data_IF_123226090297
#
_entry.id   IF_123226090297
#
_cell.length_a   1.000
_cell.length_b   1.000
_cell.length_c   1.000
_cell.angle_alpha   90.00
_cell.angle_beta   90.00
_cell.angle_gamma   90.00
#
_symmetry.space_group_name_H-M   'P 1'
#
loop_
_entity.id
_entity.type
_entity.pdbx_description
1 polymer ?
#
# COMPACT_ATOMS: atom_id res chain seq x y z
N UNK A 1 -5.52 39.91 22.81
CA UNK A 1 -5.28 39.05 21.91
C UNK A 1 -3.47 39.87 21.07
N UNK A 2 -3.81 40.92 21.55
CA UNK A 2 -2.13 42.03 20.80
C UNK A 2 -1.30 41.92 21.64
N UNK A 3 -1.68 41.75 22.79
CA UNK A 3 -0.44 42.12 24.27
C UNK A 3 0.48 40.47 23.90
N UNK A 4 -0.72 39.74 24.07
CA UNK A 4 0.12 38.34 24.43
C UNK A 4 0.83 38.05 23.34
N UNK A 5 0.61 38.27 21.52
CA UNK A 5 1.38 37.74 20.83
C UNK A 5 2.90 38.77 20.43
N UNK A 6 2.50 39.78 21.04
CA UNK A 6 3.87 41.04 20.69
C UNK A 6 4.48 40.29 21.75
N UNK A 7 4.64 40.26 23.17
CA UNK A 7 4.96 39.59 23.95
C UNK A 7 5.82 38.36 23.55
N UNK A 8 4.97 37.72 23.39
CA UNK A 8 5.37 36.10 22.33
C UNK A 8 6.56 36.25 20.98
N UNK A 9 6.28 37.45 20.24
CA UNK A 9 7.09 37.39 19.43
C UNK A 9 8.45 37.77 19.58
N UNK A 10 8.77 38.97 20.93
CA UNK A 10 9.47 39.53 21.44
C UNK A 10 10.49 38.46 22.37
N UNK A 11 9.65 37.85 22.78
CA UNK A 11 10.77 36.46 23.79
C UNK A 11 11.12 35.88 22.65
N UNK A 12 10.91 35.72 21.19
CA UNK A 12 11.66 34.51 19.98
C UNK A 12 12.57 35.76 19.73
N UNK A 13 12.49 37.04 19.36
CA UNK A 13 13.10 37.79 18.77
C UNK A 13 14.22 38.81 19.86
N UNK A 14 14.50 38.06 20.80
CA UNK A 14 15.34 38.82 21.96
C UNK A 14 17.16 39.05 21.86
N UNK A 15 17.66 39.68 21.49
CA UNK A 15 19.00 39.52 21.29
C UNK A 15 19.96 38.78 22.21
N UNK A 16 19.86 39.37 23.52
CA UNK A 16 20.13 38.91 24.96
C UNK A 16 19.61 37.47 25.54
N UNK A 17 19.54 36.69 24.72
CA UNK A 17 19.44 35.75 25.38
C UNK A 17 20.75 34.44 25.17
N UNK A 18 20.79 34.24 25.96
CA UNK A 18 21.37 32.80 26.50
C UNK A 18 22.02 32.14 25.55
N UNK A 19 23.57 31.63 25.08
CA UNK A 19 23.35 30.99 23.93
C UNK A 19 22.21 29.43 24.00
N UNK A 20 22.64 29.11 25.55
CA UNK A 20 22.07 27.99 26.07
C UNK A 20 20.07 27.71 25.22
N UNK A 21 19.62 28.83 26.25
CA UNK A 21 18.31 28.99 25.61
C UNK A 21 17.87 29.15 23.71
N UNK A 22 19.03 29.78 23.17
CA UNK A 22 18.77 29.63 21.44
C UNK A 22 18.88 28.33 20.91
N UNK A 23 19.91 27.47 21.30
CA UNK A 23 20.14 26.16 20.83
C UNK A 23 18.71 25.15 21.19
N UNK A 24 18.39 25.14 23.09
CA UNK A 24 17.56 24.40 22.86
C UNK A 24 15.99 24.91 21.94
N UNK A 25 15.68 26.39 22.17
CA UNK A 25 14.74 26.56 20.79
C UNK A 25 14.91 26.20 19.64
N UNK A 26 16.39 25.62 18.96
CA UNK A 26 16.18 25.38 18.02
C UNK A 26 15.76 24.20 18.02
N UNK A 27 16.87 23.01 18.83
CA UNK A 27 16.76 21.88 19.14
C UNK A 27 14.98 21.22 19.18
N UNK A 28 14.23 22.35 19.70
CA UNK A 28 12.90 21.83 19.37
C UNK A 28 12.35 21.92 18.53
N UNK A 29 12.47 23.18 17.80
CA UNK A 29 12.16 22.96 16.27
C UNK A 29 12.57 21.80 15.12
N UNK A 30 14.23 21.57 15.78
CA UNK A 30 14.70 20.55 14.96
C UNK A 30 13.79 18.85 14.98
N UNK A 31 13.33 18.95 16.47
CA UNK A 31 12.83 17.78 17.22
C UNK A 31 11.72 17.66 16.52
N UNK A 32 10.51 18.29 16.34
CA UNK A 32 9.49 18.43 15.93
C UNK A 32 9.35 18.81 14.35
N UNK A 33 10.33 18.77 13.49
CA UNK A 33 10.64 19.38 12.27
C UNK A 33 10.69 17.30 12.12
N UNK A 34 12.32 17.11 12.35
CA UNK A 34 12.37 15.41 12.36
C UNK A 34 11.17 14.90 12.81
N UNK A 35 10.25 15.04 13.86
CA UNK A 35 9.25 13.95 14.04
C UNK A 35 8.36 13.97 12.80
N UNK A 36 7.78 15.32 12.05
CA UNK A 36 6.62 15.32 11.51
C UNK A 36 7.50 14.80 10.08
N UNK A 37 8.35 15.03 10.00
CA UNK A 37 9.17 14.69 8.23
C UNK A 37 9.03 13.29 7.98
N UNK A 38 9.46 12.47 9.75
CA UNK A 38 9.49 11.07 9.75
C UNK A 38 8.24 10.14 9.63
N UNK A 39 7.16 11.15 9.92
CA UNK A 39 5.68 10.55 9.87
C UNK A 39 5.32 10.44 8.52
N UNK A 40 5.57 11.98 7.81
CA UNK A 40 5.25 12.17 6.11
C UNK A 40 6.17 10.94 5.56
N UNK A 41 7.01 10.63 5.52
CA UNK A 41 8.04 9.34 4.81
C UNK A 41 7.39 8.01 4.81
N UNK A 42 7.21 8.07 6.19
CA UNK A 42 6.14 6.68 7.02
C UNK A 42 4.93 6.46 6.16
N UNK A 43 4.16 7.56 6.40
CA UNK A 43 3.17 7.57 5.10
C UNK A 43 2.50 7.49 4.04
N UNK A 44 3.84 8.08 3.30
CA UNK A 44 4.35 8.33 1.79
C UNK A 44 4.78 6.84 1.41
N UNK A 45 5.61 6.19 2.03
CA UNK A 45 5.86 4.81 1.94
C UNK A 45 4.71 3.51 1.97
N UNK A 46 4.10 3.77 3.06
CA UNK A 46 2.78 3.06 3.22
C UNK A 46 1.89 3.19 2.24
N UNK A 47 1.30 4.64 2.03
CA UNK A 47 0.37 4.59 0.93
C UNK A 47 0.84 4.16 -0.69
N UNK A 48 2.24 4.37 -0.81
CA UNK A 48 2.90 3.70 -2.18
C UNK A 48 2.93 2.68 -2.02
N UNK A 49 3.29 1.46 -0.97
CA UNK A 49 3.37 -0.39 -1.05
C UNK A 49 1.96 -0.66 -1.38
N UNK A 50 0.97 0.01 -0.31
CA UNK A 50 -0.70 -0.56 -0.90
C UNK A 50 -1.14 -0.06 -1.97
N UNK A 51 -0.90 1.31 -2.74
CA UNK A 51 -1.52 1.56 -4.11
C UNK A 51 -0.85 0.97 -4.60
N UNK A 52 1.05 0.51 -5.14
CA UNK A 52 1.34 -0.43 -6.25
C UNK A 52 0.97 -1.46 -5.88
N UNK A 53 0.81 -2.16 -4.84
CA UNK A 53 0.38 -3.76 -5.08
C UNK A 53 -0.52 -3.66 -5.51
N UNK A 54 -1.46 -2.81 -4.81
CA UNK A 54 -3.01 -3.20 -5.37
C UNK A 54 -3.39 -2.80 -6.60
N UNK A 55 -2.49 -1.91 -7.30
CA UNK A 55 -2.39 -1.57 -8.98
C UNK A 55 -2.64 -2.79 -9.95
N UNK A 56 -0.97 -3.73 -9.27
CA UNK A 56 -0.38 -4.81 -9.69
C UNK A 56 -1.21 -5.72 -10.08
N UNK A 57 -2.14 -5.96 -8.89
CA UNK A 57 -2.62 -7.57 -8.45
C UNK A 57 -3.86 -7.04 -9.46
N UNK A 58 -4.57 -6.21 -9.41
CA UNK A 58 -5.77 -5.65 -10.00
C UNK A 58 -5.27 -5.68 -11.65
N UNK A 59 -4.36 -5.25 -12.28
CA UNK A 59 -4.05 -5.47 -13.28
C UNK A 59 -3.97 -6.81 -13.91
N UNK A 60 -3.57 -7.76 -13.11
CA UNK A 60 -3.87 -9.54 -13.60
C UNK A 60 -4.69 -10.04 -13.41
N UNK A 61 -5.14 -9.93 -11.92
CA UNK A 61 -6.34 -10.56 -11.65
C UNK A 61 -8.19 -10.22 -11.72
N UNK A 62 -8.97 -10.87 -11.63
CA UNK A 62 -10.27 -10.57 -11.59
C UNK A 62 -10.51 -9.95 -10.30
N UNK A 63 -11.67 -9.00 -10.44
CA UNK A 63 -11.98 -8.00 -9.59
C UNK A 63 -12.91 -8.24 -8.25
N UNK A 64 -13.84 -10.09 -8.94
CA UNK A 64 -14.88 -11.18 -8.41
C UNK A 64 -14.59 -11.88 -9.64
N UNK A 65 -14.94 -12.96 -8.61
CA UNK A 65 -14.85 -14.04 -9.35
C UNK A 65 -15.84 -14.76 -8.88
N UNK A 66 -16.45 -15.84 -9.60
CA UNK A 66 -17.83 -16.78 -9.34
C UNK A 66 -17.60 -18.41 -9.20
N UNK A 67 -17.52 -19.13 -8.43
CA UNK A 67 -17.42 -20.51 -8.84
C UNK A 67 -18.15 -21.16 -7.85
N UNK A 68 -17.89 -22.71 -7.87
CA UNK A 68 -18.87 -23.53 -7.39
C UNK A 68 -18.35 -24.11 -6.22
N UNK A 69 -18.75 -24.17 -4.56
CA UNK A 69 -18.09 -24.59 -3.79
C UNK A 69 -17.10 -26.33 -4.20
N UNK A 70 -16.23 -26.73 -3.32
CA UNK A 70 -15.30 -27.89 -3.48
C UNK A 70 -14.66 -27.94 -5.22
N UNK A 71 -14.88 -26.74 -5.34
CA UNK A 71 -13.67 -26.88 -6.93
C UNK A 71 -14.65 -27.89 -7.83
N UNK A 72 -16.01 -27.84 -7.99
CA UNK A 72 -16.78 -28.17 -8.97
C UNK A 72 -17.12 -27.33 -10.11
N UNK A 73 -16.90 -27.54 -11.59
CA UNK A 73 -16.68 -26.78 -12.59
C UNK A 73 -17.83 -26.93 -12.66
N UNK A 74 -17.97 -25.63 -13.58
CA UNK A 74 -19.26 -24.49 -14.32
C UNK A 74 -19.27 -25.28 -16.28
N UNK A 75 -20.45 -26.37 -15.84
CA UNK A 75 -20.83 -26.57 -17.69
C UNK A 75 -21.29 -25.06 -18.38
N UNK A 76 -22.04 -24.89 -17.15
CA UNK A 76 -23.08 -23.58 -17.91
C UNK A 76 -22.58 -22.20 -17.42
N UNK A 77 -21.38 -22.29 -18.20
CA UNK A 77 -20.48 -20.70 -17.76
C UNK A 77 -20.81 -20.13 -18.77
N UNK A 78 -21.40 -20.15 -20.14
CA UNK A 78 -21.46 -19.10 -20.56
C UNK A 78 -22.87 -18.23 -20.66
N UNK A 79 -24.09 -19.27 -19.96
CA UNK A 79 -25.38 -18.71 -20.05
C UNK A 79 -25.15 -17.93 -18.79
N UNK A 80 -24.85 -18.62 -17.90
CA UNK A 80 -24.54 -17.84 -16.53
C UNK A 80 -23.46 -16.28 -16.63
N UNK A 81 -22.61 -16.63 -17.41
CA UNK A 81 -21.94 -15.26 -17.78
C UNK A 81 -22.75 -14.25 -18.31
N UNK A 82 -23.49 -14.68 -19.60
CA UNK A 82 -24.57 -13.76 -20.37
C UNK A 82 -25.26 -12.79 -19.18
N UNK A 83 -26.48 -13.97 -18.27
CA UNK A 83 -27.16 -12.82 -17.25
C UNK A 83 -26.54 -12.44 -16.58
N UNK A 84 -25.28 -12.74 -16.01
CA UNK A 84 -24.67 -11.75 -14.87
C UNK A 84 -23.79 -10.47 -15.46
N UNK A 85 -23.58 -10.69 -17.03
CA UNK A 85 -22.89 -9.29 -17.46
C UNK A 85 -23.73 -8.04 -17.22
N UNK A 86 -24.84 -8.69 -17.69
CA UNK A 86 -25.75 -7.01 -17.13
C UNK A 86 -26.21 -6.24 -16.05
N UNK A 87 -25.51 -7.36 -15.24
CA UNK A 87 -25.61 -6.50 -13.39
C UNK A 87 -24.80 -5.56 -13.73
N UNK A 88 -25.74 -4.55 -12.98
CA UNK A 88 -25.10 -2.62 -12.90
C UNK A 88 -23.37 -2.68 -11.97
N UNK A 89 -22.51 -2.45 -12.78
CA UNK A 89 -21.16 -2.32 -12.39
C UNK A 89 -20.06 -3.20 -12.67
N UNK A 90 -21.14 -4.29 -13.55
CA UNK A 90 -19.77 -5.09 -14.16
C UNK A 90 -20.04 -4.56 -15.32
N UNK A 91 -18.27 -4.40 -15.71
CA UNK A 91 -18.08 -3.79 -17.14
C UNK A 91 -17.21 -5.05 -17.96
N UNK A 92 -16.98 -6.45 -17.24
CA UNK A 92 -16.59 -7.41 -18.00
C UNK A 92 -16.96 -8.46 -17.65
N UNK A 93 -17.04 -9.58 -18.22
CA UNK A 93 -17.24 -11.23 -18.12
C UNK A 93 -16.54 -12.10 -18.53
N UNK A 94 -15.86 -13.31 -18.13
CA UNK A 94 -14.98 -14.17 -19.07
C UNK A 94 -14.83 -15.52 -18.18
N UNK A 95 -14.95 -16.34 -18.90
CA UNK A 95 -14.32 -17.50 -18.28
C UNK A 95 -12.87 -17.95 -18.23
N UNK A 96 -12.73 -18.42 -17.01
CA UNK A 96 -11.05 -19.00 -17.04
C UNK A 96 -11.20 -20.74 -16.81
N UNK A 97 -10.20 -21.45 -16.87
CA UNK A 97 -9.92 -22.49 -15.96
C UNK A 97 -8.52 -22.26 -15.03
N UNK A 98 -7.89 -22.66 -13.98
CA UNK A 98 -6.87 -22.81 -13.17
C UNK A 98 -6.38 -24.21 -13.47
N UNK A 99 -5.37 -24.60 -13.85
CA UNK A 99 -5.04 -25.73 -13.74
C UNK A 99 -3.00 -25.18 -12.58
N UNK A 100 -2.96 -25.97 -11.77
CA UNK A 100 -1.23 -26.15 -11.49
C UNK A 100 -1.00 -27.47 -12.50
N UNK A 101 0.40 -26.91 -12.94
CA UNK A 101 1.13 -27.99 -13.94
C UNK A 101 2.43 -28.25 -13.63
N UNK A 102 3.33 -28.85 -13.98
CA UNK A 102 5.05 -29.04 -13.75
C UNK A 102 5.02 -28.78 -15.06
N UNK A 103 5.56 -27.60 -15.48
CA UNK A 103 6.34 -27.12 -16.78
C UNK A 103 7.46 -27.73 -17.03
N UNK A 104 8.26 -28.17 -17.55
CA UNK A 104 9.33 -29.19 -17.80
C UNK A 104 9.90 -28.43 -19.26
N UNK A 105 11.46 -28.07 -19.14
CA UNK A 105 12.69 -28.13 -20.66
C UNK A 105 13.74 -28.12 -20.03
N UNK A 106 14.59 -29.00 -21.08
CA UNK A 106 15.75 -28.86 -21.11
C UNK A 106 16.19 -29.99 -19.13
N UNK A 107 15.25 -30.89 -18.85
CA UNK A 107 15.94 -31.95 -17.67
C UNK A 107 15.61 -30.70 -16.71
N UNK A 108 14.98 -29.36 -16.44
CA UNK A 108 14.52 -28.19 -15.51
C UNK A 108 12.76 -28.69 -15.27
N UNK A 109 12.25 -28.50 -14.45
CA UNK A 109 11.03 -28.58 -14.41
C UNK A 109 10.61 -27.46 -12.97
N UNK A 110 9.34 -26.55 -13.11
CA UNK A 110 8.96 -25.62 -12.23
C UNK A 110 7.49 -25.96 -12.14
N UNK A 111 6.94 -25.90 -10.73
CA UNK A 111 5.42 -25.78 -10.86
C UNK A 111 5.00 -24.30 -10.89
N UNK A 112 3.81 -24.72 -12.11
CA UNK A 112 3.43 -23.73 -12.96
C UNK A 112 1.63 -23.40 -12.61
N UNK A 113 1.35 -22.11 -12.19
CA UNK A 113 -0.32 -22.47 -12.64
C UNK A 113 -0.52 -21.42 -14.03
N UNK A 114 -0.74 -22.26 -15.02
CA UNK A 114 -1.75 -22.16 -15.96
C UNK A 114 -3.26 -21.85 -15.76
N UNK A 115 -3.09 -20.32 -16.48
CA UNK A 115 -4.80 -19.71 -16.34
C UNK A 115 -5.13 -20.01 -18.14
N UNK A 116 -6.48 -20.71 -18.44
CA UNK A 116 -6.89 -21.12 -19.23
C UNK A 116 -7.60 -20.15 -19.95
N UNK A 117 -7.57 -19.01 -20.92
CA UNK A 117 -8.66 -18.16 -20.94
C UNK A 117 -9.10 -17.81 -22.86
N UNK A 118 -10.62 -16.95 -22.51
CA UNK A 118 -10.44 -16.86 -24.19
C UNK A 118 -9.78 -15.39 -24.99
N UNK A 119 -8.91 -15.36 -26.04
CA UNK A 119 -7.84 -14.81 -26.32
C UNK A 119 -8.65 -13.73 -26.64
N UNK A 120 -9.68 -13.59 -27.02
CA UNK A 120 -10.47 -12.59 -27.76
C UNK A 120 -11.20 -11.44 -26.52
N UNK A 121 -11.42 -11.78 -25.30
CA UNK A 121 -12.02 -11.33 -24.61
C UNK A 121 -10.47 -11.01 -23.40
N UNK A 122 -9.55 -11.59 -23.54
CA UNK A 122 -8.45 -11.28 -21.91
C UNK A 122 -7.44 -10.56 -23.07
N UNK A 123 -7.36 -10.60 -23.89
CA UNK A 123 -5.60 -9.55 -24.70
C UNK A 123 -6.00 -8.50 -24.45
N UNK A 124 -7.35 -8.03 -24.46
CA UNK A 124 -7.54 -6.70 -24.40
C UNK A 124 -7.56 -6.11 -22.56
N UNK A 125 -7.88 -7.07 -21.95
CA UNK A 125 -7.74 -6.53 -20.40
C UNK A 125 -7.41 -7.38 -19.06
N UNK A 126 -6.25 -8.14 -19.54
CA UNK A 126 -5.09 -8.63 -18.97
C UNK A 126 -3.94 -8.13 -18.80
N UNK A 127 -3.36 -6.66 -18.45
CA UNK A 127 -2.23 -6.38 -18.08
C UNK A 127 -0.76 -7.10 -18.92
N UNK A 128 -0.78 -8.51 -18.00
CA UNK A 128 0.60 -9.24 -18.25
C UNK A 128 0.45 -9.56 -19.70
N UNK A 129 -0.63 -9.64 -20.74
CA UNK A 129 -0.79 -9.91 -21.86
C UNK A 129 -0.61 -9.05 -22.68
N UNK A 130 -0.80 -7.47 -22.23
CA UNK A 130 -0.60 -6.50 -22.67
C UNK A 130 1.19 -6.08 -22.94
N UNK A 131 1.69 -6.61 -21.76
CA UNK A 131 3.29 -6.34 -21.54
C UNK A 131 4.20 -7.75 -22.02
N UNK A 132 4.18 -7.75 -23.17
CA UNK A 132 4.55 -8.94 -23.33
C UNK A 132 6.47 -8.21 -23.91
N UNK A 133 7.28 -9.00 -23.52
CA UNK A 133 9.38 -8.60 -23.21
C UNK A 133 9.76 -8.92 -24.65
N UNK A 134 8.97 -10.33 -25.11
CA UNK A 134 9.64 -10.48 -25.80
C UNK A 134 7.99 -12.07 -26.59
N UNK A 135 8.68 -12.36 -27.65
CA UNK A 135 7.48 -12.66 -28.59
C UNK A 135 6.33 -11.93 -28.96
N UNK A 136 4.81 -12.83 -28.73
CA UNK A 136 3.52 -12.79 -29.71
C UNK A 136 2.97 -12.83 -28.05
N UNK A 137 1.45 -12.25 -27.47
CA UNK A 137 1.02 -12.99 -27.05
C UNK A 137 -0.18 -13.56 -27.72
N UNK A 138 -0.04 -13.79 -28.65
CA UNK A 138 -0.99 -15.30 -29.58
C UNK A 138 -0.55 -16.59 -28.91
N UNK A 139 -2.27 -16.88 -28.34
CA UNK A 139 -2.52 -18.07 -27.93
C UNK A 139 -2.79 -19.31 -28.90
N UNK A 140 -3.16 -18.58 -30.09
CA UNK A 140 -3.44 -19.59 -31.22
C UNK A 140 -2.48 -20.79 -31.34
N UNK A 141 -3.02 -22.09 -31.22
CA UNK A 141 -2.30 -23.21 -31.77
C UNK A 141 -0.91 -22.98 -33.32
N UNK A 142 0.52 -23.57 -32.91
CA UNK A 142 1.13 -23.12 -33.60
C UNK A 142 0.66 -24.16 -35.03
N UNK A 143 1.12 -23.63 -36.00
CA UNK A 143 1.32 -24.61 -37.54
C UNK A 143 1.59 -26.15 -37.41
N UNK A 144 1.93 -26.53 -36.31
CA UNK A 144 2.44 -28.03 -36.01
C UNK A 144 1.21 -28.87 -34.89
N UNK A 145 0.30 -27.84 -34.91
CA UNK A 145 -0.89 -28.21 -33.85
C UNK A 145 -0.83 -28.43 -32.49
N UNK A 146 0.30 -27.93 -32.00
CA UNK A 146 0.48 -27.92 -30.43
C UNK A 146 -0.34 -26.27 -29.93
N UNK A 147 -0.67 -26.89 -29.02
CA UNK A 147 -1.14 -25.06 -28.08
C UNK A 147 -0.03 -24.76 -27.76
N UNK A 148 -0.15 -23.02 -27.63
CA UNK A 148 0.33 -22.11 -27.66
C UNK A 148 0.71 -21.37 -25.98
N UNK A 149 1.71 -21.36 -25.12
CA UNK A 149 1.50 -20.53 -24.01
C UNK A 149 2.74 -19.57 -24.22
N UNK A 150 2.27 -18.74 -23.35
CA UNK A 150 2.83 -17.11 -23.33
C UNK A 150 3.20 -17.15 -21.31
N UNK A 151 4.21 -17.51 -20.71
CA UNK A 151 5.17 -17.65 -19.71
C UNK A 151 5.60 -16.03 -19.04
N UNK A 152 5.24 -16.32 -17.66
CA UNK A 152 5.78 -14.67 -16.71
C UNK A 152 7.67 -15.19 -17.26
N UNK A 153 8.02 -13.87 -17.22
CA UNK A 153 9.35 -13.56 -17.22
C UNK A 153 10.45 -14.04 -16.40
N UNK A 154 10.05 -14.23 -15.30
CA UNK A 154 10.92 -14.64 -14.06
C UNK A 154 11.36 -16.19 -14.23
N UNK A 155 10.02 -17.28 -14.55
CA UNK A 155 10.02 -18.40 -15.13
C UNK A 155 10.69 -18.61 -16.10
N UNK A 156 10.75 -17.49 -17.66
CA UNK A 156 11.27 -17.87 -18.70
C UNK A 156 13.20 -17.57 -18.31
N UNK A 157 13.27 -16.99 -17.64
CA UNK A 157 14.72 -16.76 -17.07
C UNK A 157 15.15 -17.66 -16.30
N UNK A 158 14.56 -18.56 -15.09
CA UNK A 158 14.83 -19.54 -14.60
C UNK A 158 15.37 -20.86 -15.35
N UNK A 159 14.48 -21.32 -15.97
CA UNK A 159 13.95 -22.46 -17.16
C UNK A 159 14.73 -21.98 -18.40
N UNK A 160 15.62 -20.84 -18.83
CA UNK A 160 16.27 -20.31 -19.62
C UNK A 160 15.17 -20.54 -21.31
N UNK A 161 13.97 -19.98 -21.23
CA UNK A 161 13.29 -20.56 -22.34
C UNK A 161 13.11 -19.07 -23.05
N UNK A 162 13.15 -19.55 -24.43
CA UNK A 162 12.99 -18.23 -25.59
C UNK A 162 11.53 -17.91 -26.57
N UNK A 163 10.83 -17.20 -26.57
CA UNK A 163 9.96 -17.20 -27.97
C UNK A 163 10.38 -18.83 -28.71
N UNK A 164 9.00 -19.13 -29.07
CA UNK A 164 9.48 -20.55 -30.11
C UNK A 164 9.92 -21.64 -29.85
N UNK A 165 10.59 -22.07 -28.25
CA UNK A 165 10.82 -23.40 -27.84
C UNK A 165 9.51 -23.87 -27.02
N UNK A 166 9.96 -25.41 -27.29
CA UNK A 166 8.71 -26.37 -26.88
C UNK A 166 8.84 -26.76 -25.46
N UNK A 167 7.91 -26.31 -24.85
CA UNK A 167 8.00 -27.20 -23.36
C UNK A 167 7.15 -28.47 -23.14
N UNK A 168 7.25 -29.18 -22.11
CA UNK A 168 5.99 -30.27 -21.60
C UNK A 168 5.13 -29.86 -20.16
N UNK A 169 3.80 -29.82 -20.63
CA UNK A 169 3.22 -29.56 -19.71
C UNK A 169 2.53 -30.59 -19.04
N UNK A 170 3.06 -31.05 -17.82
CA UNK A 170 2.21 -32.26 -17.09
C UNK A 170 1.23 -31.91 -16.06
N UNK A 171 -0.11 -31.94 -16.08
CA UNK A 171 -1.25 -32.24 -15.31
C UNK A 171 -1.01 -33.42 -13.91
N UNK A 172 -0.93 -33.29 -12.89
CA UNK A 172 -1.45 -33.99 -11.62
C UNK A 172 -3.16 -34.83 -11.87
N UNK A 173 -3.78 -34.27 -12.97
CA UNK A 173 -5.50 -34.99 -13.22
C UNK A 173 -4.66 -35.80 -14.21
N UNK A 174 -4.94 -36.85 -14.01
CA UNK A 174 -4.57 -37.61 -14.88
C UNK A 174 -5.85 -38.93 -15.23
N UNK A 175 -5.11 -39.86 -15.92
CA UNK A 175 -6.11 -41.03 -16.46
C UNK A 175 -6.02 -42.06 -15.15
N UNK A 176 -7.31 -42.55 -14.47
CA UNK A 176 -7.24 -43.94 -14.30
C UNK A 176 -7.08 -45.15 -15.09
N UNK A 177 -6.07 -45.91 -15.21
CA UNK A 177 -5.66 -47.12 -15.43
C UNK A 177 -5.62 -48.09 -14.39
N UNK A 178 -5.69 -49.19 -15.31
CA UNK A 178 -5.94 -50.70 -14.27
C UNK A 178 -4.26 -50.60 -13.46
N UNK A 179 -3.16 -49.93 -14.58
CA UNK A 179 -2.21 -49.88 -13.24
C UNK A 179 -1.11 -48.48 -12.31
N UNK A 180 -2.85 -47.94 -12.22
CA UNK A 180 -2.54 -46.62 -11.66
C UNK A 180 -2.98 -44.95 -12.13
N UNK A 181 -2.82 -44.13 -11.96
CA UNK A 181 -3.08 -43.05 -12.55
C UNK A 181 -2.05 -42.46 -13.34
N UNK A 182 -2.33 -42.43 -14.63
CA UNK A 182 -1.17 -41.60 -15.52
C UNK A 182 -1.60 -40.15 -15.85
N UNK A 183 -0.38 -39.41 -15.59
CA UNK A 183 -0.85 -37.88 -15.50
C UNK A 183 -0.46 -37.62 -16.96
N UNK A 184 -1.15 -36.35 -17.29
CA UNK A 184 -1.43 -36.26 -18.72
C UNK A 184 -0.42 -35.23 -18.61
N UNK A 185 0.13 -35.46 -20.13
CA UNK A 185 1.36 -34.22 -20.49
C UNK A 185 1.05 -33.95 -22.05
N UNK A 186 1.11 -32.55 -21.84
CA UNK A 186 0.66 -32.09 -23.83
C UNK A 186 1.88 -31.24 -23.81
N UNK A 187 2.76 -30.87 -25.06
CA UNK A 187 3.89 -30.14 -25.67
C UNK A 187 2.98 -28.89 -26.11
N UNK A 188 3.72 -27.65 -25.50
CA UNK A 188 3.41 -26.10 -26.10
C UNK A 188 4.21 -25.76 -26.58
N UNK A 189 4.31 -24.46 -27.72
CA UNK A 189 5.38 -23.57 -28.34
C UNK A 189 5.03 -22.35 -27.30
N UNK A 190 6.34 -21.92 -26.84
CA UNK A 190 6.39 -20.48 -26.12
C UNK A 190 6.13 -19.31 -27.20
N UNK A 191 4.35 -18.54 -27.11
CA UNK A 191 4.20 -17.59 -27.98
C UNK A 191 5.12 -16.23 -27.51
N UNK A 192 4.90 -16.25 -26.55
CA UNK A 192 5.39 -15.10 -26.02
C UNK A 192 5.99 -15.00 -24.05
N UNK A 193 6.51 -13.82 -23.42
CA UNK A 193 7.22 -13.84 -22.28
C UNK A 193 6.25 -12.27 -21.92
N UNK A 194 5.73 -12.86 -20.54
CA UNK A 194 5.17 -11.37 -20.33
C UNK A 194 5.62 -10.94 -19.16
N UNK A 195 6.28 -9.68 -18.53
CA UNK A 195 6.41 -9.17 -17.34
C UNK A 195 5.39 -8.03 -16.96
N UNK A 196 4.57 -8.74 -15.78
CA UNK A 196 3.42 -8.01 -15.16
C UNK A 196 3.86 -6.76 -13.99
N UNK A 197 5.39 -7.24 -13.82
CA UNK A 197 5.76 -6.41 -12.77
C UNK A 197 5.76 -6.79 -11.37
N UNK A 198 5.29 -7.98 -11.32
CA UNK A 198 4.70 -8.95 -10.01
C UNK A 198 5.25 -10.17 -10.21
N UNK A 199 6.43 -9.96 -9.02
CA UNK A 199 7.33 -11.64 -9.00
C UNK A 199 6.17 -12.68 -9.36
N UNK A 200 5.75 -12.99 -8.80
CA UNK A 200 4.75 -13.75 -8.29
C UNK A 200 4.17 -14.78 -9.10
N UNK A 201 3.31 -13.59 -9.89
CA UNK A 201 2.76 -13.66 -11.30
C UNK A 201 4.05 -13.97 -12.29
N UNK A 202 4.98 -13.30 -12.57
CA UNK A 202 6.21 -13.75 -13.95
C UNK A 202 6.94 -14.74 -12.97
N UNK A 203 6.59 -15.59 -12.02
CA UNK A 203 7.94 -16.54 -11.69
C UNK A 203 7.10 -17.96 -11.67
N UNK A 204 5.20 -17.99 -11.58
CA UNK A 204 4.67 -19.18 -11.42
C UNK A 204 3.46 -18.99 -12.19
N UNK A 205 3.40 -18.05 -12.98
CA UNK A 205 2.56 -18.25 -13.97
C UNK A 205 2.60 -18.10 -15.53
N UNK A 206 1.29 -19.14 -16.78
CA UNK A 206 1.31 -18.69 -18.00
C UNK A 206 -0.17 -18.87 -18.46
N UNK A 207 -0.52 -18.54 -19.28
CA UNK A 207 -1.53 -18.09 -20.13
C UNK A 207 -2.44 -19.34 -21.31
N UNK A 208 -2.69 -19.81 -21.48
CA UNK A 208 -3.11 -20.54 -22.78
C UNK A 208 -4.44 -20.61 -23.06
N UNK A 209 -5.06 -20.87 -24.24
CA UNK A 209 -6.44 -20.83 -24.55
C UNK A 209 -7.35 -21.76 -24.06
N UNK A 210 -8.19 -21.55 -23.24
CA UNK A 210 -9.39 -22.06 -22.50
C UNK A 210 -9.39 -23.57 -22.82
N UNK A 211 -9.88 -24.06 -24.28
CA UNK A 211 -9.50 -25.22 -24.76
C UNK A 211 -8.32 -25.89 -25.15
N UNK A 212 -7.09 -25.40 -24.66
CA UNK A 212 -6.28 -25.91 -24.38
C UNK A 212 -5.63 -26.29 -22.57
N UNK A 213 -6.46 -25.82 -22.22
CA UNK A 213 -6.74 -25.60 -20.32
C UNK A 213 -7.47 -27.01 -19.96
N UNK A 214 -8.77 -26.90 -20.73
CA UNK A 214 -9.53 -27.72 -20.67
C UNK A 214 -8.90 -29.49 -20.77
N UNK A 215 -8.28 -29.47 -22.43
CA UNK A 215 -7.85 -30.62 -22.54
C UNK A 215 -7.19 -30.92 -21.82
N UNK A 216 -5.96 -30.50 -21.20
CA UNK A 216 -4.58 -30.15 -20.40
C UNK A 216 -5.39 -30.91 -18.78
N UNK A 217 -6.55 -30.40 -18.20
CA UNK A 217 -7.41 -30.94 -17.23
C UNK A 217 -7.81 -32.20 -17.36
N UNK A 218 -7.96 -32.96 -18.50
CA UNK A 218 -8.99 -33.74 -19.06
C UNK A 218 -10.43 -33.34 -18.60
N UNK A 219 -11.11 -32.89 -18.55
CA UNK A 219 -12.39 -31.77 -18.82
C UNK A 219 -13.39 -31.80 -20.01
N UNK A 220 -14.50 -32.10 -20.08
CA UNK A 220 -15.08 -31.42 -20.77
C UNK A 220 -15.45 -29.98 -21.21
N UNK A 221 -16.38 -29.40 -21.60
CA UNK A 221 -16.59 -27.89 -22.18
C UNK A 221 -17.34 -27.02 -20.76
N UNK A 222 -16.36 -27.07 -19.76
CA UNK A 222 -16.37 -26.23 -18.62
C UNK A 222 -15.23 -24.90 -18.23
N UNK A 223 -16.04 -24.42 -17.19
CA UNK A 223 -14.81 -23.17 -16.89
C UNK A 223 -14.73 -23.64 -15.11
N UNK A 224 -13.42 -23.39 -14.31
CA UNK A 224 -13.58 -23.44 -13.23
C UNK A 224 -14.14 -21.86 -12.21
N UNK A 225 -13.66 -21.08 -13.28
CA UNK A 225 -14.70 -19.57 -12.42
C UNK A 225 -15.15 -19.15 -13.66
N UNK A 226 -16.08 -17.82 -13.83
CA UNK A 226 -16.49 -16.64 -14.20
C UNK A 226 -15.61 -15.79 -13.51
N UNK A 227 -14.64 -14.86 -14.42
CA UNK A 227 -14.08 -13.64 -13.40
C UNK A 227 -14.81 -12.83 -13.94
N UNK A 228 -15.00 -11.19 -13.19
CA UNK A 228 -15.42 -10.44 -13.42
C UNK A 228 -14.50 -8.89 -13.15
N UNK A 229 -14.67 -7.86 -14.11
CA UNK A 229 -13.87 -6.51 -13.76
C UNK A 229 -14.92 -5.51 -13.89
N UNK A 230 -14.93 -5.26 -12.51
CA UNK A 230 -16.18 -4.17 -12.40
C UNK A 230 -15.38 -2.36 -12.13
N UNK A 231 -16.83 -1.93 -12.35
CA UNK A 231 -16.23 -0.29 -12.43
C UNK A 231 -15.47 0.50 -11.38
N UNK A 232 -15.97 -0.39 -10.02
CA UNK A 232 -15.62 0.29 -8.82
C UNK A 232 -14.46 -0.91 -7.91
N UNK A 233 -13.73 -0.68 -7.83
CA UNK A 233 -12.86 -1.84 -7.06
C UNK A 233 -13.00 -2.06 -5.55
N UNK A 234 -13.06 -0.94 -5.15
CA UNK A 234 -13.44 -0.60 -3.39
C UNK A 234 -15.20 -1.48 -3.37
N UNK A 235 -15.74 -1.30 -4.28
CA UNK A 235 -17.11 -2.27 -4.16
C UNK A 235 -17.14 -3.44 -4.50
N UNK A 236 -16.47 -4.42 -4.75
CA UNK A 236 -15.52 -5.82 -5.15
C UNK A 236 -16.68 -6.96 -3.56
N UNK A 237 -16.99 -6.83 -2.73
CA UNK A 237 -17.44 -7.26 -1.57
C UNK A 237 -19.04 -7.00 -2.17
N UNK A 238 -19.65 -5.59 -1.87
CA UNK A 238 -21.20 -5.90 -2.65
C UNK A 238 -21.29 -6.20 -3.19
N UNK A 239 -20.57 -5.64 -4.72
CA UNK A 239 -21.10 -6.64 -5.63
C UNK A 239 -20.91 -8.16 -6.47
N UNK A 240 -20.08 -8.86 -5.15
CA UNK A 240 -19.87 -10.22 -4.99
C UNK A 240 -21.06 -10.53 -4.48
N UNK A 241 -21.55 -9.84 -3.31
CA UNK A 241 -22.63 -10.51 -3.22
C UNK A 241 -24.26 -10.72 -3.59
N UNK A 242 -23.84 -9.44 -4.62
CA UNK A 242 -25.07 -9.37 -4.99
C UNK A 242 -24.94 -10.16 -6.69
N UNK A 243 -23.78 -10.61 -7.23
CA UNK A 243 -23.49 -11.43 -8.07
C UNK A 243 -23.94 -12.85 -7.47
N UNK A 244 -23.62 -12.84 -6.61
CA UNK A 244 -23.72 -14.45 -5.76
C UNK A 244 -25.05 -14.46 -5.82
N UNK A 245 -25.96 -13.71 -5.36
CA UNK A 245 -28.04 -13.45 -5.24
C UNK A 245 -28.13 -14.09 -6.64
N UNK A 246 -27.71 -13.35 -7.86
CA UNK A 246 -28.28 -13.63 -9.19
C UNK A 246 -27.55 -14.70 -9.95
N UNK A 247 -26.44 -15.45 -9.31
CA UNK A 247 -25.85 -16.50 -9.30
C UNK A 247 -27.13 -17.81 -8.99
N UNK A 248 -27.57 -17.27 -7.90
CA UNK A 248 -28.32 -18.34 -7.47
C UNK A 248 -27.71 -19.66 -6.12
N UNK A 249 -28.66 -20.17 -6.15
CA UNK A 249 -27.79 -21.22 -5.22
C UNK A 249 -27.03 -22.20 -5.54
N UNK A 250 -26.03 -22.25 -4.47
CA UNK A 250 -24.92 -23.53 -5.30
C UNK A 250 -23.44 -22.33 -5.86
N UNK A 251 -23.56 -21.32 -5.63
CA UNK A 251 -22.24 -19.86 -6.14
C UNK A 251 -21.58 -19.71 -5.03
N UNK A 252 -20.65 -19.28 -4.92
CA UNK A 252 -19.83 -18.52 -4.31
C UNK A 252 -18.90 -17.80 -4.86
N UNK A 253 -19.08 -16.33 -4.66
CA UNK A 253 -18.04 -15.34 -5.08
C UNK A 253 -17.18 -15.03 -4.00
N UNK A 254 -15.82 -14.75 -4.89
CA UNK A 254 -14.29 -14.46 -4.07
C UNK A 254 -13.97 -13.63 -4.60
N UNK A 255 -13.57 -12.31 -3.78
CA UNK A 255 -13.00 -11.31 -4.19
C UNK A 255 -11.36 -10.99 -4.21
N UNK A 256 -10.99 -10.10 -5.30
CA UNK A 256 -9.43 -9.86 -5.49
C UNK A 256 -8.86 -9.96 -3.53
N UNK A 257 -9.23 -9.16 -2.41
CA UNK A 257 -9.06 -9.23 -1.52
C UNK A 257 -9.02 -11.02 -0.45
N UNK A 258 -9.89 -10.95 -0.92
CA UNK A 258 -10.09 -12.57 -0.42
C UNK A 258 -9.33 -13.60 -1.11
N UNK A 259 -8.92 -13.91 -1.53
CA UNK A 259 -7.65 -14.26 -2.63
C UNK A 259 -6.88 -13.65 -2.14
N UNK A 260 -6.35 -12.45 -1.58
CA UNK A 260 -5.27 -12.28 -1.06
C UNK A 260 -5.04 -11.55 0.41
N UNK A 261 -6.26 -12.85 1.02
CA UNK A 261 -6.10 -12.36 2.47
C UNK A 261 -4.99 -12.61 3.28
N UNK A 262 -3.86 -12.93 3.44
CA UNK A 262 -2.74 -13.01 4.04
C UNK A 262 -2.35 -11.29 3.50
N UNK A 263 -1.70 -11.24 2.46
CA UNK A 263 -1.30 -9.72 1.89
C UNK A 263 -2.19 -8.60 3.19
N UNK A 264 -3.43 -8.74 2.64
CA UNK A 264 -4.12 -7.72 3.53
C UNK A 264 -4.48 -7.80 5.14
N UNK A 265 -4.43 -8.84 5.93
CA UNK A 265 -4.10 -9.52 7.12
C UNK A 265 -2.34 -8.49 7.43
N UNK A 266 -1.89 -8.55 6.86
CA UNK A 266 -0.44 -8.09 6.71
C UNK A 266 -0.21 -6.28 6.87
N UNK A 267 -0.76 -6.33 5.60
CA UNK A 267 -1.08 -4.53 5.62
C UNK A 267 -1.96 -4.14 6.53
N UNK A 268 -2.74 -4.45 7.41
CA UNK A 268 -3.51 -4.19 8.21
C UNK A 268 -3.01 -4.27 9.68
N UNK A 269 -1.70 -5.28 9.65
CA UNK A 269 -0.96 -5.24 11.31
C UNK A 269 0.24 -4.39 11.11
N UNK A 270 0.44 -4.08 9.59
CA UNK A 270 1.39 -2.89 9.58
C UNK A 270 0.72 -1.51 9.65
N UNK A 271 -0.41 -1.16 9.44
CA UNK A 271 -1.06 0.59 9.38
C UNK A 271 -0.86 0.04 11.35
N UNK A 272 -1.25 -0.63 11.91
CA UNK A 272 -1.32 -0.92 13.30
C UNK A 272 -0.59 -0.32 14.04
N UNK A 273 0.78 -1.08 13.97
CA UNK A 273 2.36 -0.93 14.21
C UNK A 273 2.86 0.26 13.82
N UNK A 274 1.98 0.72 12.29
CA UNK A 274 2.78 2.12 12.01
C UNK A 274 1.95 3.09 12.94
N UNK A 275 0.85 3.21 13.12
CA UNK A 275 0.43 3.59 13.82
C UNK A 275 0.70 4.11 15.64
N UNK A 276 1.30 2.98 15.73
CA UNK A 276 1.95 2.71 17.32
C UNK A 276 3.38 3.51 17.12
N UNK A 277 3.78 3.25 16.25
CA UNK A 277 5.31 3.86 15.90
C UNK A 277 5.05 5.62 15.82
N UNK A 278 4.01 6.03 15.17
CA UNK A 278 3.13 7.56 15.16
C UNK A 278 3.32 8.04 16.58
N UNK A 279 2.29 7.06 16.78
CA UNK A 279 2.16 7.48 18.10
C UNK A 279 3.10 8.20 19.14
N UNK A 280 3.91 6.96 18.90
CA UNK A 280 5.33 7.36 20.24
C UNK A 280 6.24 8.26 19.86
N UNK A 281 6.62 8.49 18.09
CA UNK A 281 7.37 9.68 17.99
C UNK A 281 6.83 10.97 17.65
N UNK A 282 5.67 10.96 17.62
CA UNK A 282 4.38 12.39 18.43
C UNK A 282 4.50 12.34 19.92
N UNK A 283 4.39 11.36 20.37
CA UNK A 283 4.82 11.75 22.09
C UNK A 283 6.17 12.27 22.39
N UNK A 284 6.57 11.73 21.60
CA UNK A 284 8.61 12.16 22.12
C UNK A 284 8.85 13.73 21.69
N UNK A 285 7.82 13.81 20.34
CA UNK A 285 8.27 15.33 19.89
C UNK A 285 6.98 16.60 21.23
N UNK A 286 6.03 15.95 21.63
CA UNK A 286 5.50 16.67 22.59
C UNK A 286 6.16 16.78 23.94
N UNK A 287 6.79 15.97 24.30
CA UNK A 287 7.52 15.83 25.49
C UNK A 287 8.61 16.84 25.54
N UNK A 288 9.65 16.64 24.14
CA UNK A 288 10.59 18.06 23.91
C UNK A 288 9.94 19.09 23.86
N UNK A 289 8.73 19.52 23.35
CA UNK A 289 8.08 20.95 23.60
C UNK A 289 7.86 21.35 24.83
N UNK A 290 7.40 20.32 25.97
CA UNK A 290 6.90 20.37 27.52
C UNK A 290 8.29 21.20 27.94
N UNK A 291 9.63 19.86 27.82
CA UNK A 291 10.73 20.08 28.29
C UNK A 291 11.26 21.55 27.94
N UNK A 292 11.39 21.80 26.82
CA UNK A 292 11.57 23.48 26.39
C UNK A 292 10.96 24.81 27.00
N UNK A 293 9.49 24.34 26.95
CA UNK A 293 8.92 25.85 27.54
C UNK A 293 8.79 25.24 28.60
N UNK A 294 9.24 24.68 29.67
CA UNK A 294 9.33 24.37 30.98
C UNK A 294 10.07 24.93 31.38
N UNK A 295 11.67 24.92 30.81
CA UNK A 295 12.76 25.57 30.62
C UNK A 295 12.67 26.71 30.44
N UNK A 296 12.07 27.68 29.39
CA UNK A 296 11.77 28.54 29.02
C UNK A 296 10.82 29.83 29.95
N UNK A 297 10.06 29.02 31.10
CA UNK A 297 9.33 29.51 32.01
C UNK A 297 9.93 29.63 33.38
N UNK A 298 10.99 28.41 33.50
CA UNK A 298 11.91 28.97 34.72
C UNK A 298 12.84 30.11 34.20
N UNK A 299 13.63 30.54 33.34
CA UNK A 299 14.34 31.60 32.91
C UNK A 299 13.48 32.59 32.54
N UNK A 300 12.62 32.86 32.23
CA UNK A 300 12.10 33.78 32.75
C UNK A 300 11.12 34.19 33.77
N UNK A 301 10.89 33.34 34.59
CA UNK A 301 10.42 33.27 35.70
C UNK A 301 10.03 35.09 36.11
N UNK A 302 11.78 35.83 36.80
CA UNK A 302 11.96 37.32 36.79
C UNK A 302 10.79 38.09 35.74
N UNK A 303 11.17 38.40 34.72
CA UNK A 303 10.17 39.19 33.50
C UNK A 303 8.40 38.14 33.90
N UNK A 304 8.26 37.31 33.84
CA UNK A 304 7.09 36.86 34.22
C UNK A 304 6.17 37.68 35.47
N UNK A 305 7.03 37.62 36.65
CA UNK A 305 6.46 38.69 38.11
C UNK A 305 6.42 39.67 37.36
N UNK A 306 7.01 40.41 37.01
CA UNK A 306 7.49 41.85 36.82
C UNK A 306 5.86 42.12 35.87
N UNK A 307 5.93 41.09 35.17
CA UNK A 307 4.00 41.46 34.21
C UNK A 307 3.49 41.05 35.21
N UNK A 308 3.29 40.61 35.80
CA UNK A 308 1.98 40.16 36.75
C UNK A 308 1.93 41.20 38.17
N UNK A 309 3.16 41.68 38.54
CA UNK A 309 3.31 43.13 39.67
C UNK A 309 3.07 44.41 38.62
N UNK A 310 3.12 44.60 37.50
CA UNK A 310 2.29 45.50 36.45
C UNK A 310 1.15 44.85 35.98
N UNK A 311 0.07 44.03 36.50
CA UNK A 311 -1.10 44.02 36.25
C UNK A 311 -1.47 43.06 35.21
N UNK A 312 -0.53 42.34 34.40
CA UNK A 312 -0.93 41.52 33.94
C UNK A 312 -1.72 39.99 34.63
N UNK A 313 -2.63 39.59 34.06
CA UNK A 313 -3.40 38.74 34.70
C UNK A 313 -3.37 37.04 34.48
N UNK A 314 -3.62 36.22 35.29
CA UNK A 314 -2.43 34.79 34.94
C UNK A 314 -3.11 34.01 33.34
N UNK A 315 -4.40 34.88 33.01
CA UNK A 315 -4.83 34.16 31.86
C UNK A 315 -3.89 34.86 30.55
N UNK A 316 -3.63 35.92 30.95
CA UNK A 316 -2.64 36.62 29.77
C UNK A 316 -1.34 36.32 29.73
N UNK A 317 -0.74 35.75 30.70
CA UNK A 317 0.64 34.71 30.65
C UNK A 317 0.34 33.32 30.61
N UNK A 318 -0.85 32.12 30.49
CA UNK A 318 -1.15 31.09 30.15
C UNK A 318 -1.31 31.43 28.31
N UNK A 319 -1.84 32.74 27.85
CA UNK A 319 -2.22 32.58 26.37
C UNK A 319 -0.67 33.26 25.93
N UNK A 320 0.56 33.58 26.54
CA UNK A 320 1.79 34.00 25.96
C UNK A 320 2.42 32.50 25.93
N UNK A 321 2.35 32.05 26.33
CA UNK A 321 3.16 30.46 26.47
C UNK A 321 2.58 29.44 25.92
N UNK A 322 1.04 29.32 25.48
CA UNK A 322 0.60 28.77 24.53
C UNK A 322 0.75 28.89 22.93
N UNK A 323 1.12 30.48 22.85
CA UNK A 323 1.59 30.96 21.71
C UNK A 323 2.97 30.64 20.92
N UNK A 324 3.69 31.02 22.05
CA UNK A 324 5.21 30.35 22.51
C UNK A 324 5.10 29.21 21.62
N UNK A 325 4.86 28.16 22.53
CA UNK A 325 4.63 26.87 21.79
C UNK A 325 4.27 26.08 19.95
N UNK A 326 2.47 26.95 20.38
CA UNK A 326 2.59 27.22 19.00
C UNK A 326 3.37 27.88 17.90
N UNK A 327 3.53 28.58 17.69
CA UNK A 327 4.76 29.45 17.16
C UNK A 327 5.98 28.27 16.58
N UNK A 328 6.31 27.63 18.00
CA UNK A 328 7.61 26.84 17.97
C UNK A 328 6.94 25.59 17.23
N UNK A 329 5.76 25.12 17.53
CA UNK A 329 5.13 23.72 16.86
C UNK A 329 4.95 23.88 15.78
N UNK A 330 4.20 25.43 15.28
CA UNK A 330 3.96 25.63 13.84
C UNK A 330 4.83 25.47 12.76
N UNK A 331 6.11 26.05 13.32
CA UNK A 331 7.54 26.47 12.66
C UNK A 331 8.29 24.95 12.45
N UNK A 332 8.18 24.13 13.51
CA UNK A 332 8.39 22.55 13.19
C UNK A 332 7.87 21.90 12.38
N UNK A 333 6.63 21.99 12.42
CA UNK A 333 5.20 21.17 11.13
C UNK A 333 6.00 22.14 10.23
N UNK A 334 6.08 22.98 9.59
CA UNK A 334 5.84 23.47 8.51
C UNK A 334 7.63 22.93 7.95
N UNK A 335 8.51 22.77 8.61
CA UNK A 335 9.87 22.77 8.26
C UNK A 335 9.67 21.18 8.14
N UNK A 336 9.06 20.16 8.79
CA UNK A 336 8.89 19.07 8.71
C UNK A 336 8.48 18.32 7.76
N UNK A 337 6.88 19.23 6.81
CA UNK A 337 6.31 18.75 6.04
C UNK A 337 6.67 19.22 4.87
N UNK A 338 7.86 20.37 4.91
CA UNK A 338 8.38 20.49 3.52
C UNK A 338 9.62 19.78 3.67
N UNK A 339 10.48 19.36 4.49
CA UNK A 339 11.61 18.44 4.42
C UNK A 339 11.19 16.97 3.97
N UNK A 340 9.51 16.60 4.83
CA UNK A 340 9.45 15.18 4.82
C UNK A 340 8.65 15.31 3.18
N UNK A 341 8.05 15.83 2.43
CA UNK A 341 7.32 16.13 1.11
C UNK A 341 8.40 15.55 0.17
N UNK A 342 9.49 16.87 1.17
CA UNK A 342 10.75 16.51 -0.47
C UNK A 342 11.68 15.58 -0.38
N UNK A 343 11.84 14.72 0.75
CA UNK A 343 12.75 13.60 0.88
C UNK A 343 11.47 12.60 0.31
N UNK A 344 10.71 12.44 0.24
CA UNK A 344 9.61 11.51 -0.01
C UNK A 344 10.00 11.25 -1.41
N UNK A 345 9.47 12.84 -2.11
CA UNK A 345 9.18 12.68 -3.59
C UNK A 345 10.68 12.33 -4.26
N UNK A 346 11.34 12.93 -3.61
CA UNK A 346 12.97 12.74 -3.74
C UNK A 346 13.27 10.73 -4.23
N UNK A 347 13.11 10.49 -2.89
CA UNK A 347 13.04 9.22 -2.63
C UNK A 347 12.21 7.95 -3.80
N UNK A 348 11.00 8.62 -4.02
CA UNK A 348 10.20 8.04 -4.95
C UNK A 348 11.07 8.61 -6.54
N UNK A 349 11.26 9.20 -6.92
CA UNK A 349 11.63 9.69 -7.95
C UNK A 349 12.27 9.25 -8.49
N UNK A 350 13.70 9.29 -7.84
CA UNK A 350 15.08 8.71 -7.54
C UNK A 350 15.00 6.86 -7.17
N UNK A 351 14.54 6.63 -7.12
CA UNK A 351 14.13 4.80 -6.68
C UNK A 351 15.80 4.59 -5.40
N UNK A 352 15.31 5.26 -4.84
CA UNK A 352 16.60 5.18 -3.92
C UNK A 352 17.14 4.37 -2.76
N UNK A 353 15.75 3.95 -2.76
CA UNK A 353 15.61 2.03 -1.70
C UNK A 353 15.11 1.16 -2.57
N UNK A 354 16.01 0.15 -3.39
CA UNK A 354 16.09 -0.90 -4.14
C UNK A 354 15.39 -2.09 -3.44
N UNK A 355 14.82 -2.73 -3.61
CA UNK A 355 14.47 -4.13 -3.13
C UNK A 355 14.22 -5.03 -4.05
N UNK A 356 15.10 -6.49 -3.14
CA UNK A 356 14.67 -7.65 -3.80
C UNK A 356 12.95 -8.13 -4.03
N UNK A 357 13.03 -7.85 -5.62
CA UNK A 357 11.52 -8.83 -6.06
C UNK A 357 11.00 -9.91 -5.37
N UNK A 358 12.17 -10.71 -5.67
CA UNK A 358 11.80 -12.74 -4.94
C UNK A 358 11.17 -12.09 -3.26
N UNK A 359 11.16 -11.35 -2.28
CA UNK A 359 10.89 -10.99 -1.10
C UNK A 359 9.42 -10.04 -1.19
N UNK A 360 10.07 -8.96 -1.92
CA UNK A 360 8.77 -7.77 -1.81
C UNK A 360 7.65 -7.84 -2.89
N UNK A 361 7.99 -8.17 -4.09
CA UNK A 361 7.18 -8.31 -5.36
C UNK A 361 7.26 -6.86 -6.06
N UNK A 362 8.02 -6.27 -5.43
CA UNK A 362 8.37 -4.84 -5.97
C UNK A 362 9.90 -4.67 -5.90
N UNK A 363 10.45 -4.12 -7.11
CA UNK A 363 11.89 -4.22 -7.25
C UNK A 363 13.06 -2.57 -6.51
N UNK A 364 11.45 -1.53 -5.71
CA UNK A 364 11.84 -0.64 -5.22
C UNK A 364 10.68 0.19 -3.59
N UNK A 365 11.49 0.62 -3.02
CA UNK A 365 10.32 1.17 -2.31
C UNK A 365 9.39 2.22 -2.54
N UNK A 366 8.15 2.01 -2.90
CA UNK A 366 7.36 3.13 -3.70
C UNK A 366 6.75 3.97 -2.61
N UNK A 367 7.32 5.32 -2.77
CA UNK A 367 7.08 6.64 -2.07
C UNK A 367 5.92 7.48 -2.23
N UNK A 368 5.13 6.84 -1.96
CA UNK A 368 3.30 8.46 -2.91
C UNK A 368 3.14 8.93 -2.06
N UNK A 369 3.57 10.43 -1.72
CA UNK A 369 2.92 11.17 -0.72
C UNK A 369 1.43 12.25 -0.89
N UNK A 370 1.03 11.64 -0.21
CA UNK A 370 -0.67 12.35 -0.39
C UNK A 370 -0.74 13.48 0.05
N UNK A 371 -1.33 14.19 -0.62
CA UNK A 371 -1.65 15.84 -0.10
C UNK A 371 -2.65 16.06 1.03
N UNK A 372 -3.51 14.91 1.46
CA UNK A 372 -4.81 15.30 2.36
C UNK A 372 -3.91 14.80 3.38
N UNK A 373 -2.92 14.18 3.37
CA UNK A 373 -2.37 13.30 4.95
C UNK A 373 -1.54 14.89 5.33
N UNK A 374 -0.92 15.61 4.64
CA UNK A 374 -0.08 17.13 5.22
C UNK A 374 -1.40 17.82 6.16
N UNK A 375 -2.32 17.53 5.86
CA UNK A 375 -3.26 18.47 6.66
C UNK A 375 -4.03 17.70 7.62
N UNK A 376 -3.85 16.56 8.07
CA UNK A 376 -3.99 15.57 9.38
C UNK A 376 -2.33 15.86 10.27
N UNK A 377 -1.57 15.53 9.50
CA UNK A 377 -0.67 15.48 10.20
C UNK A 377 -0.26 17.19 11.04
N UNK A 378 -0.57 18.13 9.73
CA UNK A 378 -0.17 19.46 10.67
C UNK A 378 -1.36 19.83 11.50
N UNK A 379 -2.60 19.28 11.90
CA UNK A 379 -3.41 19.52 12.52
C UNK A 379 -2.85 18.35 14.04
N UNK A 380 -2.73 17.17 13.89
CA UNK A 380 -1.90 16.17 14.79
C UNK A 380 -1.01 17.05 15.45
N UNK A 381 0.10 17.56 14.72
CA UNK A 381 1.08 18.79 15.40
C UNK A 381 1.03 19.53 16.19
N UNK A 382 0.47 20.10 15.52
CA UNK A 382 -0.62 21.59 16.40
C UNK A 382 -0.84 21.12 17.64
N UNK A 383 -2.28 20.35 17.67
CA UNK A 383 -2.67 19.93 18.85
C UNK A 383 -1.96 19.73 20.07
N UNK A 384 -0.83 18.61 19.63
CA UNK A 384 -0.36 18.03 20.39
C UNK A 384 0.97 19.20 20.61
N UNK A 385 1.39 20.10 20.26
CA UNK A 385 2.19 21.25 20.56
C UNK A 385 1.54 22.13 21.23
N UNK A 386 0.12 21.91 21.14
CA UNK A 386 -0.82 23.02 21.99
C UNK A 386 -0.77 22.38 23.45
N UNK A 387 -1.10 21.06 23.58
CA UNK A 387 -1.37 20.22 24.77
C UNK A 387 -0.50 20.18 25.50
N UNK A 388 0.77 19.52 24.85
CA UNK A 388 2.14 20.03 25.80
C UNK A 388 2.28 21.22 26.09
N UNK A 389 2.13 22.48 26.03
CA UNK A 389 2.14 23.61 26.32
C UNK A 389 1.04 24.14 27.83
N UNK A 390 0.12 22.99 27.51
CA UNK A 390 -0.61 23.41 28.58
C UNK A 390 0.16 23.18 30.04
N UNK A 391 0.49 22.24 30.74
CA UNK A 391 1.49 22.25 32.03
C UNK A 391 2.24 23.47 32.29
N UNK A 392 3.53 23.64 31.56
CA UNK A 392 4.38 24.70 31.41
C UNK A 392 3.41 26.27 31.50
N UNK A 393 2.37 26.58 30.79
CA UNK A 393 1.77 27.71 30.81
C UNK A 393 0.97 27.77 32.03
N UNK A 394 0.56 26.70 32.37
CA UNK A 394 -0.42 26.56 34.24
C UNK A 394 0.75 27.37 35.05
N UNK A 395 2.18 26.37 35.21
CA UNK A 395 3.21 26.79 35.91
C UNK A 395 3.28 28.16 36.34
N UNK A 396 4.06 28.30 34.69
CA UNK A 396 4.03 30.16 34.32
C UNK A 396 3.31 30.76 34.77
N UNK A 397 1.49 30.58 35.02
CA UNK A 397 0.24 31.25 35.22
C UNK A 397 0.78 31.88 37.22
N UNK A 398 1.11 30.58 37.63
CA UNK A 398 1.04 30.42 39.71
C UNK A 398 2.10 30.60 39.95
N UNK A 399 3.07 32.15 39.09
CA UNK A 399 4.34 32.29 39.57
C UNK A 399 3.87 33.56 40.72
N UNK A 400 4.73 33.26 41.96
CA UNK A 400 3.81 34.05 42.92
C UNK A 400 5.14 35.64 43.16
N UNK A 401 4.67 36.67 42.48
CA UNK A 401 5.58 38.18 42.07
C UNK A 401 6.93 38.51 43.38
N UNK A 402 6.29 38.05 45.04
CA UNK A 402 6.39 38.57 45.69
C UNK A 402 7.36 37.78 46.56
N UNK A 403 7.38 36.48 45.67
CA UNK A 403 8.81 35.48 46.36
C UNK A 403 9.64 35.56 45.66
N UNK A 404 9.75 36.01 44.45
CA UNK A 404 10.86 36.06 43.43
C UNK A 404 11.29 37.54 43.20
N UNK A 405 10.53 38.32 43.50
CA UNK A 405 10.71 39.97 44.06
C UNK A 405 11.78 40.22 44.97
N UNK A 406 11.32 39.32 45.98
CA UNK A 406 11.88 39.47 47.23
C UNK A 406 13.13 38.87 48.10
N UNK A 407 13.61 38.17 47.11
CA UNK A 407 15.27 37.31 47.21
C UNK A 407 16.05 38.18 46.36
N UNK A 408 16.42 39.24 46.53
CA UNK A 408 17.85 39.69 46.33
C UNK A 408 18.81 40.20 47.83
#
# INVERSE_FOLDING_TARGET
MRFAWLVARRYLRSPNRPAVLRLVTVLAVVGVAAGVATLVIALAMNSGFRTTLQDRLLGVTAHVSISRPGSEALSNYTELAERLSHVPGVKAVAPAIYITVLLSSGGRAHGVVVKGVDPALEQKRNEALQRIVAGTADLAPDPSGFGSIVVGKMLADDLKLRPNDYVLLTSPAGHMTPFGMIPRSQRFRISGIFDSGFYDYDANWGFVTLRSAQNLAGVGDVASVLEFRIADVDRAEELGAQLTREAGPGYVATTWMDENRALFRALRLEKLVTALFIGLITFVAGLNILVVLAMTVSDRARDIAVLMAMGARRQQIRRIFVLLGMIVGGFGTALGLIAGYSLAWAAGTYRLIPLDPQIYSVPFVPFQPNPSDALWIAAAALAISVASTLVPARSASRIHPVELLRYE
#
